data_IF_981485961730
#
_entry.id   IF_981485961730
#
_cell.length_a   1.000
_cell.length_b   1.000
_cell.length_c   1.000
_cell.angle_alpha   90.00
_cell.angle_beta   90.00
_cell.angle_gamma   90.00
#
_symmetry.space_group_name_H-M   'P 1'
#
loop_
_entity.id
_entity.type
_entity.pdbx_description
1 polymer ?
#
# COMPACT_ATOMS: atom_id res chain seq x y z
N UNK A 1 -4.03 0.55 5.40
CA UNK A 1 -3.30 2.01 6.22
C UNK A 1 -3.87 2.81 4.73
N UNK A 2 -5.82 3.47 5.04
CA UNK A 2 -5.97 4.58 4.22
C UNK A 2 -6.27 5.81 4.54
N UNK A 3 -5.22 6.23 5.62
CA UNK A 3 -5.45 7.46 5.32
C UNK A 3 -4.27 8.20 5.82
N UNK A 4 -3.20 7.24 5.28
CA UNK A 4 -1.62 7.35 5.84
C UNK A 4 -0.73 7.41 7.59
N UNK A 5 -1.88 6.90 7.97
CA UNK A 5 -1.60 6.37 9.52
C UNK A 5 -0.80 5.69 9.04
N UNK A 6 0.76 5.83 9.37
CA UNK A 6 1.25 4.45 9.21
C UNK A 6 1.36 4.13 11.01
N UNK A 7 1.08 4.78 11.84
CA UNK A 7 0.86 4.56 13.11
C UNK A 7 -0.21 3.22 13.76
N UNK A 8 -0.99 3.16 12.72
CA UNK A 8 -2.34 2.45 12.93
C UNK A 8 -1.96 0.92 12.56
N UNK A 9 -0.58 0.46 11.59
CA UNK A 9 0.21 -0.46 11.46
C UNK A 9 0.16 -1.68 12.73
N UNK A 10 0.58 -0.72 14.00
CA UNK A 10 0.97 -1.62 14.62
C UNK A 10 -0.24 -1.97 15.60
N UNK A 11 -1.26 -1.35 15.34
CA UNK A 11 -3.06 -1.60 16.28
C UNK A 11 -3.94 -2.69 15.32
N UNK A 12 -3.66 -2.89 14.38
CA UNK A 12 -4.33 -3.45 13.02
C UNK A 12 -3.69 -4.66 12.03
N UNK A 13 -2.65 -4.70 12.69
CA UNK A 13 -1.44 -5.77 11.90
C UNK A 13 -1.47 -7.10 13.22
N UNK A 14 -1.26 -8.52 12.68
CA UNK A 14 -0.92 -8.70 13.52
C UNK A 14 0.94 -8.90 13.74
N UNK A 15 1.74 -8.83 14.89
CA UNK A 15 2.65 -8.91 15.13
C UNK A 15 3.47 -9.96 14.11
N UNK A 16 3.34 -10.95 13.33
CA UNK A 16 3.99 -11.97 13.13
C UNK A 16 3.06 -11.61 11.28
N UNK A 17 2.50 -10.51 10.87
CA UNK A 17 2.26 -10.54 9.40
C UNK A 17 3.27 -10.30 9.00
N UNK A 18 2.63 -11.17 7.51
CA UNK A 18 3.24 -11.46 6.04
C UNK A 18 2.74 -10.36 4.94
N UNK A 19 3.73 -9.93 4.59
CA UNK A 19 3.01 -8.83 3.87
C UNK A 19 3.69 -9.22 1.97
N UNK A 20 2.78 -9.77 1.04
CA UNK A 20 3.63 -9.68 -0.64
C UNK A 20 3.42 -7.69 -0.88
N UNK A 21 4.66 -7.53 -1.35
CA UNK A 21 4.71 -6.36 -2.08
C UNK A 21 4.45 -6.55 -3.21
N UNK A 22 4.37 -5.16 -4.22
CA UNK A 22 4.82 -4.96 -5.39
C UNK A 22 6.07 -5.47 -5.97
N UNK A 23 6.47 -6.12 -7.02
CA UNK A 23 7.62 -6.16 -7.42
C UNK A 23 8.05 -7.91 -6.53
N UNK A 24 7.78 -8.76 -6.08
CA UNK A 24 7.65 -10.08 -5.42
C UNK A 24 8.56 -9.98 -4.12
N UNK A 25 8.30 -8.63 -3.59
CA UNK A 25 8.94 -8.56 -1.92
C UNK A 25 7.64 -9.26 -0.55
N UNK A 26 8.41 -9.53 0.26
CA UNK A 26 7.92 -10.32 1.19
C UNK A 26 8.22 -9.43 2.64
N UNK A 27 7.41 -9.27 3.14
CA UNK A 27 8.15 -8.09 4.48
C UNK A 27 7.11 -9.00 5.30
N UNK A 28 8.35 -9.32 6.78
CA UNK A 28 7.99 -9.62 8.17
C UNK A 28 7.19 -9.39 8.95
N UNK A 29 6.53 -8.70 9.66
CA UNK A 29 6.35 -8.27 10.73
C UNK A 29 5.97 -6.78 10.73
N UNK A 30 5.36 -6.07 11.64
CA UNK A 30 4.78 -4.87 11.22
C UNK A 30 6.14 -3.71 11.08
N UNK A 31 7.08 -3.76 11.29
CA UNK A 31 7.87 -2.69 11.29
C UNK A 31 8.31 -2.96 9.68
N UNK A 32 8.27 -3.84 9.05
CA UNK A 32 8.68 -4.10 7.39
C UNK A 32 7.33 -3.09 6.88
N UNK A 33 6.20 -3.91 7.45
CA UNK A 33 5.04 -3.09 6.37
C UNK A 33 5.03 -1.58 6.76
N UNK A 34 5.34 -1.78 8.05
CA UNK A 34 5.48 0.23 8.27
C UNK A 34 6.48 0.82 6.89
N UNK A 35 7.69 0.60 7.29
CA UNK A 35 8.51 0.43 6.18
C UNK A 35 8.34 0.93 5.05
N UNK A 36 8.08 -0.26 4.01
CA UNK A 36 7.04 0.03 2.95
C UNK A 36 5.96 0.95 3.05
N UNK A 37 4.69 1.60 3.70
CA UNK A 37 4.62 2.37 3.40
C UNK A 37 4.80 3.69 3.44
N UNK A 38 5.96 4.24 4.46
CA UNK A 38 6.36 5.25 4.65
C UNK A 38 7.26 5.47 3.21
N UNK A 39 8.21 4.36 3.26
CA UNK A 39 8.86 4.58 1.30
C UNK A 39 8.26 4.97 0.53
N UNK A 40 6.89 4.59 0.27
CA UNK A 40 5.84 4.81 -1.19
C UNK A 40 5.54 6.54 -0.56
N UNK A 41 4.88 6.47 0.67
CA UNK A 41 4.31 7.90 0.96
C UNK A 41 5.48 8.94 0.84
N UNK A 42 6.62 8.42 1.31
CA UNK A 42 7.76 9.76 0.93
C UNK A 42 7.95 10.02 -0.23
N UNK A 43 7.63 9.56 -1.28
CA UNK A 43 7.78 9.97 -2.75
C UNK A 43 6.24 10.91 -3.20
N UNK A 44 5.33 10.62 -2.49
CA UNK A 44 4.22 11.74 -2.36
C UNK A 44 3.95 12.31 -1.54
N UNK A 45 4.53 13.05 -0.89
CA UNK A 45 4.02 13.80 0.40
C UNK A 45 2.31 14.41 0.40
N UNK A 46 2.03 14.89 -0.86
CA UNK A 46 0.77 15.44 -0.73
C UNK A 46 -0.39 14.16 -1.08
N UNK A 47 -0.42 12.96 -1.16
CA UNK A 47 -0.91 11.84 -1.60
C UNK A 47 -2.05 12.01 -0.59
N UNK A 48 -3.17 12.07 -1.41
CA UNK A 48 -4.39 11.45 -1.24
C UNK A 48 -4.78 9.90 -1.24
N UNK A 49 -5.69 9.36 -0.63
CA UNK A 49 -6.00 7.91 -0.25
C UNK A 49 -7.21 7.83 -0.44
N UNK A 50 -8.26 7.44 -1.59
CA UNK A 50 -9.55 6.77 -1.67
C UNK A 50 -9.30 5.48 -1.63
N UNK A 51 -10.85 5.01 -1.21
CA UNK A 51 -11.05 3.89 -0.75
C UNK A 51 -12.13 3.62 -1.95
N UNK A 52 -12.15 2.75 -3.03
CA UNK A 52 -13.21 3.05 -4.40
C UNK A 52 -14.10 1.87 -3.83
N UNK A 53 -13.45 0.94 -3.23
CA UNK A 53 -14.49 -0.29 -3.04
C UNK A 53 -13.71 -1.59 -2.16
N UNK A 54 -14.96 -2.16 -1.46
CA UNK A 54 -14.35 -2.78 -0.38
C UNK A 54 -15.29 -4.62 -0.31
N UNK A 55 -14.92 -5.40 -0.25
CA UNK A 55 -15.31 -6.64 -0.05
C UNK A 55 -14.80 -7.21 0.75
N UNK A 56 -15.98 -7.99 1.74
CA UNK A 56 -15.73 -8.75 2.97
C UNK A 56 -16.30 -10.38 2.54
N UNK A 57 -15.47 -11.21 2.73
CA UNK A 57 -15.50 -12.92 3.05
C UNK A 57 -15.77 -13.43 4.58
N UNK A 58 -16.69 -13.92 5.29
CA UNK A 58 -16.96 -14.53 6.69
C UNK A 58 -17.49 -15.65 6.08
N UNK A 59 -16.61 -16.59 5.81
CA UNK A 59 -16.97 -17.91 5.75
C UNK A 59 -16.94 -19.21 6.93
N UNK A 60 -17.98 -19.63 7.18
CA UNK A 60 -17.34 -20.97 8.49
C UNK A 60 -16.27 -21.88 8.00
N UNK A 61 -15.61 -21.31 8.81
CA UNK A 61 -14.29 -22.27 9.01
C UNK A 61 -13.20 -21.66 8.10
N UNK A 62 -12.73 -20.58 7.66
CA UNK A 62 -12.01 -20.14 6.22
C UNK A 62 -11.94 -18.52 7.65
N UNK A 63 -10.56 -18.37 7.65
CA UNK A 63 -10.17 -16.56 7.92
C UNK A 63 -11.40 -15.66 7.16
N UNK A 64 -11.41 -15.04 8.50
CA UNK A 64 -12.05 -13.93 7.29
C UNK A 64 -11.48 -12.78 6.76
N UNK A 65 -11.30 -12.96 5.73
CA UNK A 65 -10.79 -11.83 4.11
C UNK A 65 -11.39 -10.73 3.84
N UNK A 66 -10.60 -9.57 3.98
CA UNK A 66 -10.55 -8.30 2.51
C UNK A 66 -10.52 -7.81 1.72
N UNK A 67 -10.99 -7.30 0.27
CA UNK A 67 -10.43 -7.27 -0.98
C UNK A 67 -10.58 -5.42 -0.81
N UNK A 68 -9.72 -5.08 -1.33
CA UNK A 68 -10.03 -3.41 -1.00
C UNK A 68 -9.08 -3.17 -2.78
N UNK A 69 -9.89 -1.96 -2.83
CA UNK A 69 -9.48 -1.60 -4.35
C UNK A 69 -9.04 0.23 -3.45
N UNK A 70 -8.24 0.49 -3.90
CA UNK A 70 -7.48 2.12 -3.20
C UNK A 70 -7.22 2.77 -4.77
N UNK A 71 -7.11 3.92 -3.94
CA UNK A 71 -6.53 5.12 -5.15
C UNK A 71 -5.43 5.92 -4.30
N UNK A 72 -4.41 6.07 -4.87
CA UNK A 72 -3.77 7.15 -4.36
C UNK A 72 -3.59 8.34 -5.29
N UNK A 73 -2.97 9.83 -5.17
CA UNK A 73 -3.06 10.68 -5.79
C UNK A 73 -2.06 11.80 -5.41
N UNK A 74 -1.07 11.91 -5.87
CA UNK A 74 -0.84 12.74 -5.18
C UNK A 74 1.03 13.18 -6.57
N UNK A 75 1.96 14.40 -6.36
CA UNK A 75 2.84 15.41 -6.35
C UNK A 75 3.90 14.27 -6.26
N UNK A 76 4.77 13.86 -7.52
CA UNK A 76 6.22 13.24 -7.05
C UNK A 76 6.99 14.24 -6.66
N UNK A 77 7.01 14.78 -5.47
CA UNK A 77 7.66 15.98 -4.54
C UNK A 77 8.88 15.28 -3.62
N UNK A 78 8.82 14.07 -3.35
CA UNK A 78 9.35 13.37 -2.68
C UNK A 78 10.38 12.90 -2.76
N UNK A 79 11.38 12.31 -2.08
CA UNK A 79 12.41 11.08 -2.66
C UNK A 79 11.65 9.60 -1.44
N UNK A 80 11.90 8.28 -2.76
CA UNK A 80 11.59 7.55 -2.44
C UNK A 80 11.68 6.24 -3.27
N UNK A 81 11.25 5.43 -3.61
CA UNK A 81 11.86 4.50 -4.78
C UNK A 81 11.57 5.24 -6.13
N UNK A 82 10.95 5.93 -6.16
CA UNK A 82 10.98 6.92 -7.37
C UNK A 82 12.21 7.60 -7.76
N UNK A 83 13.49 7.97 -7.39
CA UNK A 83 14.44 8.38 -7.34
C UNK A 83 13.85 10.04 -7.21
N UNK A 84 14.63 10.81 -8.03
CA UNK A 84 14.86 12.28 -7.56
C UNK A 84 13.41 12.83 -8.05
N UNK A 85 12.80 13.92 -7.12
CA UNK A 85 11.26 14.63 -7.32
C UNK A 85 11.59 15.11 -8.55
N UNK A 86 10.33 14.45 -9.47
CA UNK A 86 9.82 15.15 -10.74
C UNK A 86 9.06 16.07 -10.78
N UNK A 87 8.14 15.99 -9.77
CA UNK A 87 6.84 16.67 -9.50
C UNK A 87 5.77 16.61 -10.44
N UNK A 88 5.99 15.40 -11.07
CA UNK A 88 4.34 14.77 -11.91
C UNK A 88 3.71 14.64 -11.01
N UNK A 89 2.16 14.98 -11.93
CA UNK A 89 1.35 14.31 -10.77
C UNK A 89 1.08 12.79 -11.21
N UNK A 90 0.27 11.84 -10.27
CA UNK A 90 0.76 10.55 -10.30
C UNK A 90 -0.60 9.53 -9.64
N UNK A 91 -1.16 8.97 -10.34
CA UNK A 91 -2.38 8.52 -9.85
C UNK A 91 -2.15 6.76 -9.97
N UNK A 92 -2.10 6.69 -8.39
CA UNK A 92 -1.65 5.13 -8.03
C UNK A 92 -3.22 4.53 -7.98
N UNK A 93 -3.16 3.02 -8.71
CA UNK A 93 -4.37 2.16 -8.40
C UNK A 93 -4.19 1.48 -7.68
N UNK A 94 -4.53 0.57 -6.38
CA UNK A 94 -4.27 -0.37 -6.25
C UNK A 94 -4.83 -1.26 -5.73
N UNK A 95 -4.98 -2.64 -5.00
CA UNK A 95 -5.98 -3.50 -4.38
C UNK A 95 -4.90 -4.21 -3.53
N UNK A 96 -5.57 -4.49 -2.57
CA UNK A 96 -4.82 -5.24 -1.26
C UNK A 96 -5.63 -6.33 -0.82
N UNK A 97 -5.73 -7.34 -0.47
CA UNK A 97 -5.68 -8.29 -0.38
C UNK A 97 -5.67 -8.93 1.25
N UNK A 98 -6.45 -8.49 2.35
CA UNK A 98 -5.83 -8.92 4.15
C UNK A 98 -6.68 -10.06 4.25
N UNK A 99 -6.29 -10.79 5.19
CA UNK A 99 -6.74 -12.18 5.89
C UNK A 99 -5.88 -11.83 7.15
N UNK A 100 -7.38 -12.29 7.86
CA UNK A 100 -7.42 -11.62 9.46
C UNK A 100 -7.17 -12.91 10.44
N UNK A 101 -6.42 -12.60 11.23
CA UNK A 101 -6.41 -13.81 12.70
C UNK A 101 -6.65 -13.50 13.93
N UNK A 102 -6.25 -13.53 14.54
CA UNK A 102 -7.10 -13.22 15.91
C UNK A 102 -6.66 -12.21 16.39
N UNK A 103 -5.47 -11.63 16.18
CA UNK A 103 -4.60 -10.46 16.42
C UNK A 103 -4.62 -9.42 15.38
N UNK A 104 -5.67 -9.46 14.37
CA UNK A 104 -5.47 -8.97 13.63
C UNK A 104 -4.77 -9.16 11.92
N UNK A 105 -4.48 -7.88 11.03
CA UNK A 105 -4.12 -8.54 9.71
C UNK A 105 -2.92 -9.51 9.80
N UNK A 106 -3.05 -10.54 9.19
CA UNK A 106 -2.28 -11.90 9.35
C UNK A 106 -1.51 -12.06 8.20
N UNK A 107 -1.88 -11.57 7.27
CA UNK A 107 -1.29 -11.75 5.89
C UNK A 107 -1.65 -10.69 4.93
N UNK A 108 -1.09 -9.94 4.37
CA UNK A 108 -1.57 -9.24 2.77
C UNK A 108 -1.21 -9.05 2.22
N UNK A 109 -1.89 -8.99 0.53
CA UNK A 109 -1.04 -8.93 -0.66
C UNK A 109 -1.07 -7.83 -1.17
N UNK A 110 -0.59 -6.70 -1.22
CA UNK A 110 -0.38 -5.55 -1.78
C UNK A 110 0.31 -5.63 -3.55
N UNK A 111 -1.02 -5.05 -4.20
CA UNK A 111 -0.59 -4.70 -5.71
C UNK A 111 -0.82 -3.40 -6.24
N UNK A 112 -0.09 -2.97 -6.66
CA UNK A 112 -0.05 -1.35 -7.72
C UNK A 112 1.24 -1.90 -8.99
N UNK A 113 0.49 -1.16 -10.34
CA UNK A 113 1.47 -1.21 -11.31
C UNK A 113 2.48 0.10 -11.04
N UNK A 114 3.82 -0.26 -10.31
CA UNK A 114 5.35 0.40 -10.37
C UNK A 114 4.94 0.43 -11.89
N UNK A 115 4.75 0.23 -13.22
CA UNK A 115 5.40 0.48 -14.57
C UNK A 115 4.55 1.96 -14.97
N UNK A 116 2.87 2.03 -14.83
CA UNK A 116 2.35 3.12 -14.22
C UNK A 116 3.02 3.94 -13.74
N UNK A 117 3.22 3.80 -12.82
CA UNK A 117 4.00 5.26 -11.74
C UNK A 117 5.22 5.59 -12.46
N UNK A 118 6.41 4.87 -12.89
CA UNK A 118 7.33 5.44 -14.02
C UNK A 118 6.92 6.17 -15.34
N UNK A 119 6.21 5.18 -15.81
CA UNK A 119 5.35 5.95 -17.05
C UNK A 119 4.76 7.24 -16.92
N UNK A 120 3.85 7.67 -15.92
CA UNK A 120 4.00 9.08 -15.71
C UNK A 120 4.91 10.20 -14.92
N UNK A 121 5.66 9.43 -14.39
CA UNK A 121 6.80 10.37 -14.14
C UNK A 121 7.64 10.72 -15.48
N UNK A 122 8.36 9.80 -15.96
CA UNK A 122 8.78 9.90 -17.41
C UNK A 122 8.27 10.67 -18.61
N UNK A 123 6.96 11.08 -18.73
CA UNK A 123 6.23 11.49 -19.53
C UNK A 123 6.25 12.92 -18.96
N UNK A 124 6.66 13.86 -17.85
CA UNK A 124 6.66 14.81 -16.91
C UNK A 124 8.05 15.23 -17.65
N UNK A 125 8.84 14.15 -16.91
CA UNK A 125 10.70 14.60 -17.19
C UNK A 125 11.30 14.44 -18.21
N UNK A 126 10.66 13.55 -19.11
CA UNK A 126 10.93 13.18 -20.54
C UNK A 126 10.44 13.26 -21.91
#
# INVERSE_FOLDING_TARGET
IMNKDIGSVENNYDRAIQQEQPGGYTAHGTEGVSKFWKILLSAFPDAKFSVEHISFTDEKDQPKKAAIRWALVGSHSGKGNFGDPSNAQVYIMGISHAEFGPRGIKNEWVLFDETMIWKQILLKTG
#
